data_IF_153361617544
#
_entry.id   IF_153361617544
#
_cell.length_a   1.000
_cell.length_b   1.000
_cell.length_c   1.000
_cell.angle_alpha   90.00
_cell.angle_beta   90.00
_cell.angle_gamma   90.00
#
_symmetry.space_group_name_H-M   'P 1'
#
loop_
_entity.id
_entity.type
_entity.pdbx_description
1 polymer ?
#
# COMPACT_ATOMS: atom_id res chain seq x y z
N UNK A 1 23.05 -45.09 2.39
CA UNK A 1 22.70 -43.83 2.13
C UNK A 1 22.51 -43.60 0.54
N UNK A 2 21.48 -43.50 -0.20
CA UNK A 2 21.76 -43.27 -1.76
C UNK A 2 22.58 -41.70 -2.19
N UNK A 3 23.76 -41.57 -2.74
CA UNK A 3 24.30 -40.23 -3.70
C UNK A 3 23.34 -39.40 -4.13
N UNK A 4 21.98 -39.88 -4.59
CA UNK A 4 21.13 -39.43 -5.24
C UNK A 4 20.37 -38.67 -4.96
N UNK A 5 20.17 -38.40 -3.64
CA UNK A 5 19.55 -37.60 -2.72
C UNK A 5 20.43 -36.37 -2.24
N UNK A 6 21.56 -36.26 -2.38
CA UNK A 6 22.30 -35.24 -1.46
C UNK A 6 22.75 -34.15 -3.23
N UNK A 7 22.46 -34.19 -4.16
CA UNK A 7 22.64 -32.89 -5.44
C UNK A 7 21.48 -32.08 -4.88
N UNK A 8 20.37 -32.78 -4.83
CA UNK A 8 19.36 -31.20 -5.15
C UNK A 8 19.05 -30.87 -3.90
N UNK A 9 19.81 -31.40 -2.55
CA UNK A 9 19.64 -30.90 -1.16
C UNK A 9 20.68 -29.74 -1.19
N UNK A 10 21.81 -29.83 -1.39
CA UNK A 10 22.95 -28.98 -1.44
C UNK A 10 22.98 -28.25 -2.64
N UNK A 11 22.46 -27.95 -3.22
CA UNK A 11 22.45 -26.63 -4.92
C UNK A 11 21.48 -25.92 -3.91
N UNK A 12 20.14 -25.89 -3.98
CA UNK A 12 18.91 -25.41 -3.35
C UNK A 12 18.60 -24.92 -2.18
N UNK A 13 19.21 -24.80 -1.50
CA UNK A 13 19.30 -24.97 -0.14
C UNK A 13 19.69 -23.71 0.39
N UNK A 14 20.91 -22.93 -0.09
CA UNK A 14 21.04 -21.51 0.03
C UNK A 14 20.47 -20.86 -0.71
N UNK A 15 19.92 -21.42 -2.07
CA UNK A 15 19.49 -20.09 -2.74
C UNK A 15 17.95 -20.02 -2.68
N UNK A 16 17.13 -20.80 -2.04
CA UNK A 16 15.71 -20.30 -1.45
C UNK A 16 15.44 -19.80 -0.97
N UNK A 17 16.30 -18.60 -0.29
CA UNK A 17 15.95 -17.55 0.69
C UNK A 17 15.88 -16.72 -0.19
N UNK A 18 17.18 -16.61 -1.46
CA UNK A 18 17.46 -15.67 -2.47
C UNK A 18 16.59 -15.56 -3.41
N UNK A 19 16.11 -17.03 -3.94
CA UNK A 19 14.80 -16.64 -4.78
C UNK A 19 13.40 -16.25 -4.35
N UNK A 20 13.19 -16.55 -3.07
CA UNK A 20 11.99 -15.82 -1.94
C UNK A 20 11.86 -14.35 -1.94
N UNK A 21 13.32 -13.51 -1.45
CA UNK A 21 13.43 -12.11 -1.75
C UNK A 21 13.62 -11.65 -3.00
N UNK A 22 14.06 -12.08 -3.69
CA UNK A 22 14.24 -11.92 -5.17
C UNK A 22 13.02 -11.73 -5.84
N UNK A 23 11.96 -12.69 -5.78
CA UNK A 23 10.52 -12.44 -5.93
C UNK A 23 9.96 -11.77 -5.24
N UNK A 24 10.02 -11.40 -4.43
CA UNK A 24 9.44 -10.60 -3.33
C UNK A 24 9.55 -8.69 -4.13
N UNK A 25 11.31 -8.55 -4.30
CA UNK A 25 11.74 -7.36 -5.01
C UNK A 25 10.44 -7.55 -6.44
N UNK A 26 11.07 -8.24 -7.15
CA UNK A 26 10.97 -8.31 -8.71
C UNK A 26 8.90 -8.03 -8.89
N UNK A 27 7.95 -8.47 -7.89
CA UNK A 27 6.97 -8.25 -7.76
C UNK A 27 6.86 -7.28 -7.31
N UNK A 28 7.13 -6.32 -6.47
CA UNK A 28 7.41 -5.14 -5.92
C UNK A 28 7.65 -4.06 -6.79
N UNK A 29 8.35 -4.48 -7.66
CA UNK A 29 9.08 -3.67 -9.15
C UNK A 29 7.92 -3.67 -9.73
N UNK A 30 7.85 -4.65 -10.11
CA UNK A 30 6.70 -4.65 -11.35
C UNK A 30 5.37 -4.48 -11.03
N UNK A 31 5.13 -4.28 -9.96
CA UNK A 31 3.33 -3.89 -9.43
C UNK A 31 3.52 -2.15 -8.84
N UNK A 32 4.59 -1.77 -9.12
CA UNK A 32 5.23 -0.81 -8.65
C UNK A 32 5.16 0.72 -9.84
N UNK A 33 6.29 -0.02 -10.92
CA UNK A 33 6.33 0.56 -11.93
C UNK A 33 5.93 0.39 -13.30
N UNK A 34 5.15 -0.89 -14.01
CA UNK A 34 4.44 -1.31 -14.78
C UNK A 34 3.03 -0.28 -14.98
N UNK A 35 3.60 0.15 -16.70
CA UNK A 35 2.39 1.22 -17.12
C UNK A 35 2.28 2.17 -15.67
N UNK A 36 2.95 2.92 -15.10
CA UNK A 36 3.04 3.81 -13.96
C UNK A 36 2.51 4.89 -14.98
N UNK A 37 2.94 5.57 -16.07
CA UNK A 37 2.53 6.65 -16.87
C UNK A 37 1.19 6.79 -17.42
N UNK A 38 1.21 5.08 -17.91
CA UNK A 38 -0.15 5.05 -18.53
C UNK A 38 -1.34 5.03 -17.50
N UNK A 39 -0.99 4.35 -16.85
CA UNK A 39 -2.60 4.26 -15.80
C UNK A 39 -2.16 4.45 -14.32
N UNK A 40 -3.44 5.09 -13.72
CA UNK A 40 -4.55 5.42 -13.88
C UNK A 40 -4.01 6.92 -15.06
N UNK A 41 -5.24 6.62 -16.05
CA UNK A 41 -5.05 8.12 -17.33
C UNK A 41 -5.54 9.09 -16.35
N UNK A 42 -4.72 10.22 -16.60
CA UNK A 42 -4.67 11.39 -16.21
C UNK A 42 -4.52 11.85 -14.62
N UNK A 43 -4.80 12.87 -13.72
CA UNK A 43 -4.22 13.21 -12.46
C UNK A 43 -5.94 13.85 -11.94
N UNK A 44 -6.02 12.79 -10.87
CA UNK A 44 -6.68 13.70 -9.86
C UNK A 44 -7.03 14.82 -9.16
N UNK A 45 -8.14 15.70 -8.52
CA UNK A 45 -8.34 16.43 -8.12
C UNK A 45 -7.42 16.36 -6.59
N UNK A 46 -7.17 15.07 -5.90
CA UNK A 46 -6.39 15.62 -4.33
C UNK A 46 -4.96 15.14 -5.06
N UNK A 47 -4.82 14.71 -6.22
CA UNK A 47 -3.10 14.74 -6.48
C UNK A 47 -2.73 16.36 -6.57
N UNK A 48 -3.74 17.22 -8.02
CA UNK A 48 -3.89 18.62 -7.68
C UNK A 48 -3.36 19.68 -6.77
N UNK A 49 -4.55 19.20 -5.59
CA UNK A 49 -4.39 20.27 -4.69
C UNK A 49 -2.84 19.77 -3.58
N UNK A 50 -2.35 18.52 -4.19
CA UNK A 50 -1.28 18.13 -3.02
C UNK A 50 -0.07 18.66 -3.40
N UNK A 51 0.09 18.81 -4.94
CA UNK A 51 1.14 19.71 -5.93
C UNK A 51 0.92 20.67 -5.34
N UNK A 52 -0.14 21.82 -5.10
CA UNK A 52 -0.34 23.30 -4.86
C UNK A 52 0.18 22.94 -3.12
N UNK A 53 -0.54 22.76 -2.49
CA UNK A 53 0.51 22.34 -1.28
C UNK A 53 1.98 22.22 -0.64
N UNK A 54 2.30 21.30 -1.81
CA UNK A 54 3.76 21.07 -1.60
C UNK A 54 4.70 22.24 -2.54
N UNK A 55 4.17 22.87 -2.95
CA UNK A 55 4.52 23.98 -3.62
C UNK A 55 4.77 25.68 -3.22
N UNK A 56 3.14 25.57 -2.04
CA UNK A 56 2.76 27.00 -1.18
C UNK A 56 3.69 26.69 0.11
N UNK A 57 5.02 25.38 0.23
CA UNK A 57 5.19 25.45 1.69
C UNK A 57 6.18 26.60 1.64
N UNK A 58 6.20 27.59 2.53
CA UNK A 58 7.45 28.18 2.89
C UNK A 58 7.69 27.98 4.48
N UNK A 59 8.77 27.97 4.48
CA UNK A 59 9.63 27.77 6.32
C UNK A 59 8.90 28.58 7.29
N UNK A 60 8.07 29.95 6.87
CA UNK A 60 7.46 30.75 7.48
C UNK A 60 6.24 30.58 7.97
N UNK A 61 5.92 29.86 7.59
CA UNK A 61 4.60 29.73 8.27
C UNK A 61 3.93 27.92 8.46
N UNK A 62 4.85 27.75 9.69
CA UNK A 62 4.83 26.38 9.90
C UNK A 62 3.58 25.40 10.56
N UNK A 63 2.79 26.45 11.17
CA UNK A 63 1.91 25.36 11.88
C UNK A 63 0.81 24.56 11.30
N UNK A 64 0.89 24.79 9.96
CA UNK A 64 -0.45 23.13 9.45
C UNK A 64 0.17 22.30 8.90
N UNK A 65 1.41 22.35 8.67
CA UNK A 65 2.04 20.99 7.71
C UNK A 65 3.29 20.61 8.44
N UNK A 66 3.34 20.28 9.68
CA UNK A 66 4.28 19.53 10.18
C UNK A 66 4.92 18.29 9.93
N UNK A 67 3.64 17.68 9.77
CA UNK A 67 3.29 16.66 10.55
C UNK A 67 3.44 15.59 9.13
N UNK A 68 2.83 16.37 7.91
CA UNK A 68 3.11 15.85 6.44
C UNK A 68 4.19 16.12 5.81
N UNK A 69 4.82 17.01 6.13
CA UNK A 69 6.21 17.69 6.14
C UNK A 69 7.05 16.58 5.29
N UNK A 70 6.92 15.34 5.50
CA UNK A 70 8.02 14.23 5.54
C UNK A 70 7.78 13.92 3.57
N UNK A 71 6.44 13.84 3.35
CA UNK A 71 5.60 13.57 1.81
C UNK A 71 5.80 15.25 0.94
N UNK A 72 5.71 15.87 1.47
CA UNK A 72 5.26 16.98 0.47
C UNK A 72 6.57 17.39 0.12
N UNK A 73 7.87 17.45 1.49
CA UNK A 73 9.62 17.93 1.60
C UNK A 73 10.18 16.61 0.18
N UNK A 74 9.32 15.48 0.12
CA UNK A 74 10.67 14.52 -0.94
C UNK A 74 9.29 14.48 -2.44
N UNK A 75 7.87 15.48 -2.14
CA UNK A 75 6.92 15.93 -3.61
C UNK A 75 7.50 17.42 -3.85
N UNK A 76 8.25 18.51 -3.22
CA UNK A 76 8.69 19.13 -3.88
C UNK A 76 10.07 18.88 -4.33
N UNK A 77 10.85 18.16 -3.64
CA UNK A 77 12.50 17.60 -4.18
C UNK A 77 12.19 16.99 -5.35
N UNK A 78 10.68 15.94 -5.53
CA UNK A 78 10.71 15.02 -6.63
C UNK A 78 10.23 16.15 -7.89
N UNK A 79 9.40 17.47 -7.82
CA UNK A 79 9.06 18.40 -8.37
C UNK A 79 10.22 19.51 -9.13
N UNK A 80 10.94 19.54 -8.28
CA UNK A 80 12.20 20.31 -8.14
C UNK A 80 13.65 19.47 -9.77
N UNK A 81 13.18 17.95 -9.56
CA UNK A 81 14.44 17.49 -9.98
C UNK A 81 13.70 17.11 -11.74
N UNK A 82 12.26 16.68 -11.57
CA UNK A 82 11.58 16.19 -12.80
C UNK A 82 10.74 16.78 -13.57
N UNK A 83 10.67 18.36 -13.05
CA UNK A 83 9.31 19.22 -13.40
C UNK A 83 7.83 18.38 -13.04
N UNK A 84 6.78 19.16 -13.18
CA UNK A 84 5.21 18.70 -13.03
C UNK A 84 5.21 17.62 -14.22
N UNK A 85 5.62 16.47 -14.04
CA UNK A 85 4.87 15.40 -14.22
C UNK A 85 4.37 14.15 -13.79
N UNK A 86 3.05 13.28 -14.22
CA UNK A 86 2.91 12.25 -13.17
C UNK A 86 3.73 11.36 -12.62
N UNK A 87 4.76 11.01 -12.96
CA UNK A 87 5.87 9.81 -12.91
C UNK A 87 6.16 11.32 -11.17
N UNK A 88 6.64 12.05 -11.45
CA UNK A 88 7.42 12.97 -10.24
C UNK A 88 6.03 13.29 -9.06
N UNK A 89 4.89 13.41 -9.19
CA UNK A 89 3.75 13.58 -8.79
C UNK A 89 3.60 12.40 -7.40
N UNK A 90 4.09 11.23 -8.30
CA UNK A 90 3.79 9.71 -8.00
C UNK A 90 4.56 9.10 -7.38
N UNK A 91 6.54 9.70 -7.73
CA UNK A 91 6.93 8.82 -7.20
C UNK A 91 7.64 8.99 -5.56
N UNK A 92 6.86 10.56 -4.93
CA UNK A 92 6.93 10.44 -3.03
C UNK A 92 6.15 8.90 -2.59
N UNK A 93 4.85 8.72 -3.02
CA UNK A 93 3.72 7.42 -3.09
C UNK A 93 4.72 6.43 -2.99
N UNK A 94 5.47 5.97 -4.10
CA UNK A 94 6.36 5.32 -4.16
C UNK A 94 7.29 4.90 -3.15
N UNK A 95 8.10 6.04 -2.78
CA UNK A 95 9.21 5.72 -1.78
C UNK A 95 8.64 5.25 -0.34
N UNK A 96 7.33 6.43 -0.50
CA UNK A 96 6.92 5.64 0.84
C UNK A 96 6.05 4.16 0.77
N UNK A 97 5.68 4.02 -0.25
CA UNK A 97 4.93 2.46 -0.58
C UNK A 97 6.00 1.08 -0.13
N UNK A 98 7.26 1.10 -0.62
CA UNK A 98 8.68 0.53 -0.64
C UNK A 98 8.72 0.30 0.87
N UNK A 99 9.01 1.87 1.61
CA UNK A 99 9.00 1.68 2.94
C UNK A 99 7.90 0.69 3.71
N UNK A 100 6.88 1.30 3.24
CA UNK A 100 5.36 0.46 3.81
C UNK A 100 5.80 -1.24 3.94
N UNK A 101 6.13 -1.62 2.46
CA UNK A 101 6.49 -3.25 2.21
C UNK A 101 7.57 -3.90 3.08
N UNK A 102 8.35 -2.99 3.52
CA UNK A 102 9.53 -3.85 4.15
C UNK A 102 8.86 -3.58 5.61
N UNK A 103 8.17 -2.53 6.15
CA UNK A 103 7.52 -2.92 7.41
C UNK A 103 6.28 -3.60 7.58
N UNK A 104 5.59 -3.98 6.62
CA UNK A 104 4.62 -4.78 6.65
C UNK A 104 5.15 -6.58 6.28
N UNK A 105 6.38 -6.65 5.79
CA UNK A 105 7.22 -7.78 6.16
C UNK A 105 7.57 -8.37 7.20
N UNK A 106 8.65 -6.72 7.97
CA UNK A 106 9.12 -6.91 9.63
C UNK A 106 7.73 -7.22 10.49
N UNK A 107 6.66 -6.79 10.87
CA UNK A 107 5.77 -7.01 11.00
C UNK A 107 5.00 -8.48 10.81
N UNK A 108 4.69 -8.49 9.59
CA UNK A 108 4.55 -9.83 9.82
C UNK A 108 5.39 -11.43 10.43
N UNK A 109 6.65 -11.09 9.71
CA UNK A 109 7.70 -11.73 10.34
C UNK A 109 8.16 -11.46 12.04
N UNK A 110 7.28 -11.02 12.56
CA UNK A 110 7.38 -10.75 13.96
C UNK A 110 6.18 -12.17 14.66
N UNK A 111 5.26 -12.45 13.83
CA UNK A 111 3.66 -12.70 14.59
C UNK A 111 3.71 -14.29 13.48
N UNK A 112 4.70 -13.88 12.51
CA UNK A 112 4.33 -15.69 11.31
C UNK A 112 5.12 -16.18 11.33
N UNK A 113 5.48 -17.52 10.60
CA UNK A 113 6.65 -18.01 9.92
C UNK A 113 6.84 -17.13 9.14
N UNK A 114 8.34 -16.95 8.82
CA UNK A 114 9.21 -16.75 7.93
C UNK A 114 8.45 -17.11 6.18
N UNK A 115 8.25 -18.14 6.16
CA UNK A 115 7.55 -18.73 4.22
C UNK A 115 5.93 -17.89 4.73
N UNK A 116 5.15 -17.62 5.78
CA UNK A 116 3.74 -17.04 5.87
C UNK A 116 3.90 -15.47 5.89
N UNK A 117 5.01 -15.53 6.23
CA UNK A 117 5.54 -13.43 6.27
C UNK A 117 5.41 -12.95 4.98
N UNK A 118 6.44 -14.02 3.75
CA UNK A 118 6.99 -13.53 2.37
C UNK A 118 5.33 -13.63 2.11
N UNK A 119 4.75 -14.89 1.79
CA UNK A 119 3.41 -14.80 1.00
C UNK A 119 2.64 -13.65 1.31
N UNK A 120 2.38 -13.82 2.67
CA UNK A 120 1.83 -12.39 2.91
C UNK A 120 1.89 -11.15 2.45
N UNK A 121 3.55 -10.63 2.85
CA UNK A 121 4.04 -9.15 2.06
C UNK A 121 3.61 -9.55 0.18
N UNK A 122 3.55 -10.48 -0.12
CA UNK A 122 3.55 -10.40 -1.81
C UNK A 122 2.37 -10.82 -2.25
N UNK A 123 1.07 -11.00 -1.39
CA UNK A 123 -0.13 -10.97 -1.67
C UNK A 123 -0.58 -9.44 -1.30
N UNK A 124 -0.23 -8.99 0.03
CA UNK A 124 -0.32 -8.06 0.34
C UNK A 124 -0.11 -6.69 -0.58
N UNK A 125 1.10 -6.84 -1.41
CA UNK A 125 1.19 -5.99 -2.30
C UNK A 125 0.82 -5.99 -3.62
N UNK A 126 0.23 -7.27 -3.71
CA UNK A 126 -0.93 -7.21 -4.91
C UNK A 126 -1.88 -6.93 -4.80
N UNK A 127 -2.51 -6.37 -3.69
CA UNK A 127 -3.76 -5.86 -3.80
C UNK A 127 -4.08 -4.95 -4.16
N UNK A 128 -5.50 -4.84 -5.06
CA UNK A 128 -5.66 -3.84 -5.93
C UNK A 128 -5.77 -2.47 -4.88
N UNK A 129 -6.05 -2.51 -3.82
CA UNK A 129 -6.36 -1.34 -2.70
C UNK A 129 -4.96 -0.56 -2.52
N UNK A 130 -3.65 -1.08 -2.24
CA UNK A 130 -2.50 -1.08 -2.12
C UNK A 130 -2.17 -0.42 -3.30
N UNK A 131 -2.13 -0.92 -4.43
CA UNK A 131 -1.52 -0.39 -5.36
C UNK A 131 -1.84 0.96 -5.53
N UNK A 132 -3.18 0.85 -5.88
CA UNK A 132 -3.72 2.43 -5.83
C UNK A 132 -3.58 3.34 -5.18
N UNK A 133 -2.88 3.32 -3.74
CA UNK A 133 -2.44 3.99 -2.86
C UNK A 133 -1.58 4.32 -2.61
N UNK A 134 -0.62 3.24 -3.66
CA UNK A 134 1.16 3.68 -3.93
C UNK A 134 1.27 4.10 -5.25
N UNK A 135 0.51 4.06 -6.22
CA UNK A 135 0.43 5.10 -7.46
C UNK A 135 -0.58 6.61 -7.40
N UNK A 136 -0.84 6.59 -6.40
CA UNK A 136 -1.96 7.90 -5.93
C UNK A 136 -1.03 8.98 -5.39
N UNK A 137 -0.29 10.05 -6.04
CA UNK A 137 0.55 11.06 -5.73
C UNK A 137 -0.39 11.88 -4.11
N UNK A 138 -0.79 11.59 -3.92
CA UNK A 138 -1.41 11.79 -2.32
C UNK A 138 -0.76 11.26 -0.65
N UNK A 139 -0.64 12.31 0.09
CA UNK A 139 -0.31 11.79 1.26
C UNK A 139 -0.67 10.34 1.83
N UNK A 140 -2.30 9.73 1.28
CA UNK A 140 -2.44 8.61 1.72
C UNK A 140 -1.85 7.67 2.48
N UNK A 141 -0.75 7.21 1.02
CA UNK A 141 -0.22 6.12 1.01
C UNK A 141 0.69 6.36 2.75
N UNK A 142 1.00 7.61 3.23
CA UNK A 142 1.44 7.82 4.72
C UNK A 142 0.29 6.82 6.07
N UNK A 143 -0.61 6.82 5.72
CA UNK A 143 -1.42 6.62 6.57
C UNK A 143 -1.49 5.16 7.08
N UNK A 144 -0.98 4.21 5.69
CA UNK A 144 -1.18 2.65 6.00
C UNK A 144 0.82 2.09 6.30
N UNK A 145 1.59 3.48 6.07
CA UNK A 145 3.37 3.40 6.61
C UNK A 145 2.77 3.61 8.34
N UNK A 146 2.54 4.90 8.96
CA UNK A 146 2.64 5.46 9.77
C UNK A 146 1.47 4.20 10.63
N UNK A 147 0.51 3.70 10.57
CA UNK A 147 0.23 2.64 10.96
C UNK A 147 0.80 1.22 11.27
N UNK A 148 1.19 0.85 10.17
CA UNK A 148 2.38 -0.17 10.63
C UNK A 148 3.80 0.30 11.58
N UNK A 149 3.77 1.38 11.47
CA UNK A 149 5.19 2.02 12.36
C UNK A 149 4.85 1.95 13.72
N UNK A 150 3.25 2.30 13.78
CA UNK A 150 2.73 2.17 15.44
C UNK A 150 3.09 0.95 15.80
N UNK A 151 2.05 0.03 14.87
CA UNK A 151 2.29 -1.65 15.30
C UNK A 151 3.37 -2.15 15.58
N UNK A 152 4.91 -2.12 14.70
CA UNK A 152 5.77 -2.15 14.99
C UNK A 152 6.67 -1.59 16.33
N UNK A 153 6.63 -0.32 16.23
CA UNK A 153 6.81 0.36 17.69
C UNK A 153 6.59 -0.70 19.33
N UNK A 154 4.78 -0.39 18.93
CA UNK A 154 4.25 -1.27 19.72
C UNK A 154 4.40 -3.06 20.40
N UNK A 155 5.00 -3.88 19.22
CA UNK A 155 5.06 -4.70 19.46
C UNK A 155 6.72 -4.95 20.32
N UNK A 156 7.55 -3.86 19.71
CA UNK A 156 8.87 -4.12 20.20
C UNK A 156 8.86 -3.34 21.69
N UNK A 157 8.05 -2.39 22.03
CA UNK A 157 8.13 -1.99 23.22
C UNK A 157 7.44 -2.92 23.64
N UNK A 158 6.57 -4.03 23.87
CA UNK A 158 6.06 -5.08 24.71
C UNK A 158 6.85 -6.31 24.42
N UNK A 159 7.92 -6.46 23.82
CA UNK A 159 8.73 -8.06 23.52
C UNK A 159 9.99 -7.43 24.12
N UNK A 160 10.78 -6.28 24.01
CA UNK A 160 11.89 -5.83 24.39
C UNK A 160 12.02 -4.47 24.85
N UNK A 161 12.31 -4.44 26.31
CA UNK A 161 12.02 -3.26 27.43
C UNK A 161 13.47 -2.77 26.89
N UNK A 162 14.44 -3.01 26.15
CA UNK A 162 16.03 -2.25 25.51
C UNK A 162 15.30 -0.87 24.53
N UNK A 163 15.94 -0.04 25.13
CA UNK A 163 15.61 1.37 24.60
C UNK A 163 13.93 1.48 24.77
N UNK A 164 13.24 1.37 25.51
CA UNK A 164 11.57 1.98 25.95
C UNK A 164 11.34 3.01 26.16
N UNK A 165 12.52 4.09 25.85
CA UNK A 165 12.14 5.64 25.50
C UNK A 165 11.81 5.76 24.42
N UNK A 166 12.71 5.05 23.22
CA UNK A 166 12.86 5.00 21.95
C UNK A 166 11.73 5.05 21.45
N UNK A 167 11.24 3.55 21.47
CA UNK A 167 9.87 3.22 21.28
C UNK A 167 8.69 3.87 21.52
N UNK A 168 8.76 4.56 22.68
CA UNK A 168 7.90 5.24 23.20
C UNK A 168 7.43 6.18 21.98
N UNK A 169 8.45 7.24 22.02
CA UNK A 169 8.73 8.46 21.18
C UNK A 169 8.44 7.96 19.95
N UNK A 170 8.63 7.11 19.18
CA UNK A 170 8.39 6.44 18.22
C UNK A 170 7.18 6.17 17.78
N UNK A 171 6.26 5.47 18.66
CA UNK A 171 4.91 5.23 19.10
C UNK A 171 4.03 6.84 18.68
N UNK A 172 4.69 7.61 19.91
CA UNK A 172 3.66 8.80 20.19
C UNK A 172 4.17 9.80 18.77
N UNK A 173 4.85 9.58 17.99
CA UNK A 173 5.47 10.53 17.02
C UNK A 173 4.59 9.68 15.82
N UNK A 174 4.62 8.03 15.41
CA UNK A 174 3.59 8.01 14.76
C UNK A 174 2.12 8.14 15.18
N UNK A 175 1.26 8.06 15.99
CA UNK A 175 -0.09 8.11 16.56
C UNK A 175 0.22 9.71 16.49
N UNK A 176 0.60 10.42 17.12
CA UNK A 176 0.37 11.57 15.74
C UNK A 176 0.60 12.14 14.79
N UNK A 177 0.93 11.30 13.95
CA UNK A 177 0.80 11.05 12.31
C UNK A 177 0.11 10.28 11.76
N UNK A 178 -0.45 10.00 12.67
CA UNK A 178 -1.34 8.74 11.92
C UNK A 178 -2.85 9.69 12.80
N UNK A 179 -3.13 10.40 13.16
CA UNK A 179 -4.33 11.55 13.71
C UNK A 179 -4.22 12.59 13.00
N UNK A 180 -3.64 13.31 12.63
CA UNK A 180 -3.09 13.99 11.32
C UNK A 180 -3.84 13.99 10.27
N UNK A 181 -3.27 12.67 10.04
CA UNK A 181 -3.58 12.45 8.23
C UNK A 181 -5.22 12.13 8.40
N UNK A 182 -5.71 11.23 9.65
CA UNK A 182 -7.14 10.92 9.68
C UNK A 182 -7.63 12.06 9.69
N UNK A 183 -7.78 13.12 10.16
CA UNK A 183 -7.68 15.04 10.55
C UNK A 183 -8.15 15.52 8.79
N UNK A 184 -7.03 15.31 8.04
CA UNK A 184 -6.73 15.75 7.32
C UNK A 184 -7.97 15.37 6.06
N UNK A 185 -8.31 13.94 5.82
CA UNK A 185 -9.26 13.36 5.53
C UNK A 185 -10.56 13.52 5.75
N UNK A 186 -10.62 13.90 7.03
CA UNK A 186 -12.10 13.91 7.47
C UNK A 186 -12.31 15.24 6.45
N UNK A 187 -11.71 16.42 6.82
CA UNK A 187 -12.09 17.81 6.48
C UNK A 187 -11.84 17.67 4.73
N UNK A 188 -11.02 17.03 3.77
CA UNK A 188 -11.86 16.72 2.15
C UNK A 188 -12.51 15.85 1.86
N UNK A 189 -13.04 14.95 2.93
CA UNK A 189 -14.02 14.38 2.60
C UNK A 189 -15.83 14.73 3.33
N UNK A 190 -15.72 15.69 3.22
CA UNK A 190 -16.72 16.85 4.32
C UNK A 190 -17.03 17.74 3.03
N UNK A 191 -16.05 17.75 2.71
CA UNK A 191 -15.80 18.70 1.02
C UNK A 191 -16.64 18.11 -0.01
N UNK A 192 -16.85 16.74 0.21
CA UNK A 192 -17.84 16.12 -1.21
C UNK A 192 -16.58 15.01 -2.01
N UNK A 193 -15.68 15.98 -2.01
CA UNK A 193 -14.25 14.86 -2.77
C UNK A 193 -14.26 13.41 -2.18
N UNK A 194 -14.88 12.50 -3.08
CA UNK A 194 -14.30 11.15 -2.23
C UNK A 194 -13.27 10.67 -3.43
N UNK A 195 -12.16 10.37 -2.78
CA UNK A 195 -11.05 9.64 -3.41
C UNK A 195 -11.33 8.95 -4.36
N UNK A 196 -11.36 8.72 -5.72
CA UNK A 196 -12.46 7.86 -6.47
C UNK A 196 -11.55 6.21 -6.79
N UNK A 197 -12.10 5.50 -5.65
CA UNK A 197 -11.89 4.04 -5.57
C UNK A 197 -12.96 3.74 -6.65
N UNK A 198 -12.41 3.18 -7.52
CA UNK A 198 -13.31 2.23 -8.62
C UNK A 198 -13.85 0.85 -7.85
N UNK A 199 -14.27 0.45 -7.72
CA UNK A 199 -14.93 -1.07 -7.01
C UNK A 199 -15.27 -1.71 -8.11
N UNK A 200 -14.43 -3.08 -7.76
CA UNK A 200 -14.28 -3.59 -6.70
C UNK A 200 -12.67 -3.65 -6.36
N UNK A 201 -12.57 -3.29 -4.87
CA UNK A 201 -11.10 -3.09 -4.52
C UNK A 201 -10.36 -4.76 -4.19
N UNK A 202 -11.45 -5.16 -3.57
CA UNK A 202 -11.06 -7.03 -2.94
C UNK A 202 -11.77 -8.30 -3.80
N UNK A 203 -10.45 -8.52 -3.74
CA UNK A 203 -10.92 -9.88 -4.76
C UNK A 203 -11.49 -10.97 -4.11
N UNK A 204 -12.81 -11.92 -4.96
CA UNK A 204 -12.83 -13.27 -4.18
C UNK A 204 -12.05 -14.02 -3.05
N UNK A 205 -10.76 -14.55 -3.70
CA UNK A 205 -9.80 -14.86 -3.38
C UNK A 205 -9.24 -14.90 -1.88
N UNK A 206 -9.01 -13.37 -1.62
CA UNK A 206 -9.08 -13.08 -0.76
C UNK A 206 -10.19 -12.44 0.62
N UNK A 207 -11.24 -12.29 0.21
CA UNK A 207 -12.58 -12.62 0.97
C UNK A 207 -12.28 -13.89 1.57
N UNK A 208 -12.34 -14.97 0.39
CA UNK A 208 -11.85 -15.87 1.74
C UNK A 208 -10.98 -16.41 2.20
N UNK A 209 -9.91 -16.05 2.26
CA UNK A 209 -8.73 -16.32 2.98
C UNK A 209 -8.94 -15.45 4.43
N UNK A 210 -9.70 -14.29 3.98
CA UNK A 210 -9.99 -13.14 4.77
C UNK A 210 -11.06 -14.13 5.68
N UNK A 211 -12.35 -14.30 5.46
CA UNK A 211 -13.26 -15.08 6.35
C UNK A 211 -12.77 -16.38 7.04
N UNK A 212 -12.07 -17.37 6.10
CA UNK A 212 -11.15 -17.39 7.45
C UNK A 212 -10.23 -17.43 8.24
N UNK A 213 -9.65 -16.53 7.95
CA UNK A 213 -8.35 -16.39 9.12
C UNK A 213 -9.80 -15.21 10.11
N UNK A 214 -10.75 -15.13 9.82
CA UNK A 214 -11.69 -14.27 10.91
C UNK A 214 -12.26 -15.69 11.62
N UNK A 215 -12.91 -16.60 11.09
CA UNK A 215 -13.42 -17.77 11.92
C UNK A 215 -12.12 -18.35 12.94
N UNK A 216 -11.33 -18.52 12.50
CA UNK A 216 -9.81 -18.61 13.58
C UNK A 216 -9.50 -17.35 14.77
N UNK A 217 -9.37 -16.26 14.15
CA UNK A 217 -9.70 -15.49 15.35
C UNK A 217 -10.75 -15.59 16.34
N UNK A 218 -11.78 -15.95 16.08
CA UNK A 218 -12.71 -15.83 16.91
C UNK A 218 -13.02 -17.15 17.96
N UNK A 219 -12.31 -18.40 16.99
CA UNK A 219 -12.23 -19.87 18.05
C UNK A 219 -10.92 -19.16 19.31
N UNK A 220 -10.17 -18.50 18.91
CA UNK A 220 -8.74 -18.27 19.20
C UNK A 220 -8.99 -16.70 20.21
N UNK A 221 -9.88 -16.07 20.67
CA UNK A 221 -10.20 -14.62 20.66
C UNK A 221 -9.51 -14.29 22.32
N UNK A 222 -9.14 -15.08 22.78
CA UNK A 222 -8.32 -14.74 24.06
C UNK A 222 -7.25 -14.51 23.81
N UNK A 223 -6.59 -15.12 22.75
CA UNK A 223 -4.99 -14.77 22.52
C UNK A 223 -4.35 -13.31 22.20
N UNK A 224 -3.42 -12.54 23.08
CA UNK A 224 -3.34 -11.43 22.74
C UNK A 224 -3.55 -10.80 21.25
N UNK A 225 -2.47 -11.67 20.68
CA UNK A 225 -2.50 -11.13 19.05
C UNK A 225 -4.17 -11.60 18.41
N UNK A 226 -4.70 -12.41 18.50
CA UNK A 226 -6.28 -12.66 17.91
C UNK A 226 -6.85 -11.25 18.37
N UNK A 227 -7.38 -10.98 20.06
CA UNK A 227 -7.89 -10.05 20.21
C UNK A 227 -7.46 -8.63 19.77
N UNK A 228 -5.82 -8.31 19.84
CA UNK A 228 -5.70 -6.82 18.98
C UNK A 228 -6.25 -6.95 17.51
N UNK A 229 -6.55 -8.21 16.90
CA UNK A 229 -6.68 -7.84 15.55
C UNK A 229 -8.29 -7.75 15.07
N UNK A 230 -9.05 -8.80 15.93
CA UNK A 230 -10.29 -8.17 16.26
C UNK A 230 -10.79 -6.48 16.23
N UNK A 231 -10.05 -6.37 17.90
CA UNK A 231 -10.41 -5.05 17.93
C UNK A 231 -10.00 -3.78 16.96
N UNK A 232 -8.93 -4.03 16.41
CA UNK A 232 -8.20 -3.27 15.48
C UNK A 232 -9.57 -3.31 14.24
N UNK A 233 -9.96 -4.64 13.57
CA UNK A 233 -10.92 -4.91 12.86
C UNK A 233 -12.21 -3.99 13.06
N UNK A 234 -12.48 -4.06 14.45
CA UNK A 234 -14.22 -3.63 14.69
C UNK A 234 -13.41 -2.00 14.36
N UNK A 235 -12.80 -1.47 15.17
CA UNK A 235 -12.51 0.04 15.36
C UNK A 235 -12.81 0.84 14.20
N UNK A 236 -11.73 0.13 13.01
CA UNK A 236 -11.63 0.68 11.84
C UNK A 236 -13.43 0.10 11.24
N UNK A 237 -13.69 -0.72 11.03
CA UNK A 237 -15.04 -0.65 10.77
C UNK A 237 -16.12 0.49 10.99
N UNK A 238 -16.20 0.48 12.32
CA UNK A 238 -16.77 1.39 12.94
C UNK A 238 -16.57 2.57 12.05
N UNK A 239 -15.38 2.81 11.97
CA UNK A 239 -14.94 4.57 11.31
C UNK A 239 -15.37 4.44 10.09
N UNK A 240 -15.34 3.53 9.25
CA UNK A 240 -15.98 2.95 7.70
C UNK A 240 -17.85 3.25 8.01
N UNK A 241 -18.24 3.22 8.73
CA UNK A 241 -19.20 3.10 8.48
C UNK A 241 -19.46 4.55 9.01
N UNK A 242 -18.96 5.22 9.62
CA UNK A 242 -19.42 6.71 10.43
C UNK A 242 -19.15 7.35 9.05
N UNK A 243 -17.67 7.31 8.25
CA UNK A 243 -18.07 8.17 6.94
C UNK A 243 -16.61 6.72 5.82
N UNK A 244 -17.25 6.98 4.52
CA UNK A 244 -16.71 6.49 3.48
C UNK A 244 -15.01 6.90 3.70
N UNK A 245 -14.73 7.76 4.02
CA UNK A 245 -13.62 8.45 4.12
C UNK A 245 -12.00 7.39 4.39
N UNK A 246 -12.73 6.67 6.02
CA UNK A 246 -12.04 5.64 6.66
C UNK A 246 -11.76 4.39 5.78
N UNK A 247 -12.48 3.92 4.56
CA UNK A 247 -12.39 2.17 4.08
C UNK A 247 -10.47 2.22 3.87
N UNK A 248 -10.00 2.96 3.56
CA UNK A 248 -8.30 3.10 3.83
C UNK A 248 -8.01 2.29 5.04
N UNK A 249 -8.16 2.51 6.62
CA UNK A 249 -8.28 2.23 7.74
C UNK A 249 -8.66 0.16 8.06
N UNK A 250 -9.21 0.10 6.73
CA UNK A 250 -9.50 -1.43 6.85
C UNK A 250 -8.31 -2.48 6.14
N UNK A 251 -7.47 -1.77 5.28
CA UNK A 251 -6.38 -2.29 4.43
C UNK A 251 -6.00 -3.28 5.27
N UNK A 252 -5.10 -2.97 6.38
CA UNK A 252 -4.12 -3.89 7.23
C UNK A 252 -5.09 -4.73 8.18
N UNK A 253 -6.02 -4.64 8.66
CA UNK A 253 -6.29 -5.72 9.13
C UNK A 253 -7.21 -6.78 8.11
N UNK A 254 -7.61 -6.09 7.55
CA UNK A 254 -8.04 -6.99 6.51
C UNK A 254 -6.73 -8.21 5.73
N UNK A 255 -5.99 -7.89 5.65
CA UNK A 255 -4.47 -7.83 5.31
C UNK A 255 -3.60 -9.20 6.86
N UNK A 256 -4.00 -8.15 7.62
CA UNK A 256 -2.87 -9.66 8.54
C UNK A 256 -4.33 -10.53 8.85
N UNK A 257 -5.65 -10.18 8.99
CA UNK A 257 -6.22 -11.57 9.00
C UNK A 257 -6.46 -12.38 8.21
N UNK A 258 -6.37 -11.92 6.61
CA UNK A 258 -6.17 -12.74 5.26
C UNK A 258 -4.29 -13.95 5.42
N UNK A 259 -3.36 -13.08 5.97
CA UNK A 259 -2.14 -13.81 6.39
C UNK A 259 -2.46 -14.84 7.11
N UNK A 260 -3.45 -14.68 8.50
CA UNK A 260 -3.99 -15.38 9.57
C UNK A 260 -4.58 -16.82 8.79
N UNK A 261 -5.43 -16.62 7.96
CA UNK A 261 -6.11 -17.49 6.54
C UNK A 261 -5.23 -18.18 6.43
N UNK A 262 -4.22 -17.64 5.56
CA UNK A 262 -3.13 -18.30 4.86
C UNK A 262 -2.12 -19.32 5.73
N UNK A 263 -1.64 -18.88 7.45
CA UNK A 263 -1.16 -19.66 8.20
C UNK A 263 -1.91 -21.19 8.53
N UNK A 264 -3.11 -20.56 8.57
CA UNK A 264 -4.30 -22.18 9.14
C UNK A 264 -4.30 -22.85 8.04
N UNK A 265 -4.62 -22.68 6.78
CA UNK A 265 -4.36 -23.71 5.60
C UNK A 265 -3.24 -24.61 5.82
N UNK A 266 -1.98 -23.79 5.72
CA UNK A 266 -0.87 -23.93 5.73
C UNK A 266 -0.57 -25.33 6.43
N UNK A 267 -0.97 -24.73 7.98
CA UNK A 267 -1.30 -25.45 9.54
C UNK A 267 -1.65 -26.97 8.91
N UNK A 268 -3.02 -26.98 8.59
CA UNK A 268 -3.69 -27.50 8.96
C UNK A 268 -3.67 -28.67 7.58
N UNK A 269 -3.22 -28.35 6.30
CA UNK A 269 -2.61 -29.44 5.57
C UNK A 269 -1.61 -30.29 5.81
N UNK A 270 -0.50 -29.45 6.64
CA UNK A 270 0.98 -30.07 7.43
C UNK A 270 0.58 -31.12 8.90
N UNK A 271 -1.12 -30.62 9.78
CA UNK A 271 -1.39 -31.82 10.37
C UNK A 271 -2.02 -33.15 10.09
N UNK A 272 -2.90 -32.83 8.65
CA UNK A 272 -3.10 -34.36 7.50
C UNK A 272 -2.00 -34.84 7.53
N UNK A 273 -1.09 -35.14 7.08
CA UNK A 273 0.37 -35.31 6.57
C UNK A 273 1.50 -35.15 7.08
N UNK A 274 1.30 -35.47 8.66
CA UNK A 274 2.57 -35.44 9.32
C UNK A 274 3.44 -36.33 9.29
N UNK A 275 3.80 -37.03 8.85
CA UNK A 275 4.73 -38.28 8.74
C UNK A 275 5.31 -37.99 7.08
N UNK A 276 4.36 -38.02 5.70
CA UNK A 276 4.37 -38.32 4.78
C UNK A 276 4.78 -37.46 3.95
N UNK A 277 6.49 -36.82 3.68
CA UNK A 277 7.39 -36.10 2.79
C UNK A 277 6.42 -35.63 1.57
N UNK A 278 6.20 -36.65 1.02
CA UNK A 278 5.50 -36.48 -0.56
C UNK A 278 4.06 -35.78 -0.38
N UNK A 279 3.27 -36.01 0.52
CA UNK A 279 2.29 -35.57 0.55
C UNK A 279 1.98 -34.09 0.94
N UNK A 280 3.15 -33.54 1.67
CA UNK A 280 3.42 -32.86 2.26
C UNK A 280 3.92 -31.46 1.49
N UNK A 281 4.50 -31.69 0.05
CA UNK A 281 5.15 -31.48 -1.19
C UNK A 281 4.31 -31.44 -1.69
N UNK A 282 3.28 -31.99 -2.00
CA UNK A 282 2.24 -32.03 -2.65
C UNK A 282 0.71 -30.73 -2.66
N UNK A 283 1.00 -30.48 -0.73
CA UNK A 283 0.01 -29.48 -0.86
C UNK A 283 0.55 -28.42 -1.41
N UNK A 284 1.97 -27.85 -1.50
CA UNK A 284 2.74 -26.63 -1.95
C UNK A 284 2.18 -26.30 -3.52
N UNK A 285 1.91 -27.33 -4.09
CA UNK A 285 1.18 -27.16 -5.46
C UNK A 285 0.31 -25.98 -6.06
N UNK A 286 -1.01 -27.21 -5.02
CA UNK A 286 -2.13 -26.12 -5.08
C UNK A 286 -2.05 -25.67 -4.45
N UNK A 287 -1.90 -24.90 -3.28
CA UNK A 287 -1.20 -23.17 -2.57
C UNK A 287 -0.59 -22.61 -3.20
N UNK A 288 0.52 -23.17 -4.10
CA UNK A 288 1.45 -22.14 -5.10
C UNK A 288 0.64 -21.80 -6.44
N UNK A 289 -0.24 -22.77 -6.37
CA UNK A 289 -1.13 -22.25 -8.24
C UNK A 289 -2.03 -21.30 -7.58
N UNK A 290 -2.58 -21.58 -6.58
CA UNK A 290 -3.49 -20.76 -6.29
C UNK A 290 -2.92 -19.20 -5.33
N UNK A 291 -2.35 -19.02 -4.71
CA UNK A 291 -1.56 -17.68 -4.77
C UNK A 291 -0.76 -17.03 -6.06
N UNK A 292 -0.04 -18.28 -6.80
CA UNK A 292 -0.05 -17.08 -7.83
C UNK A 292 -1.16 -16.82 -8.82
N UNK A 293 -2.64 -17.50 -8.97
CA UNK A 293 -3.52 -16.94 -9.54
C UNK A 293 -4.18 -15.94 -8.45
N UNK A 294 -4.04 -16.22 -7.33
CA UNK A 294 -4.33 -14.58 -6.90
C UNK A 294 -3.46 -13.31 -7.15
N UNK A 295 -2.43 -13.69 -7.16
CA UNK A 295 -1.20 -12.36 -7.58
C UNK A 295 -1.71 -11.74 -8.94
N UNK A 296 -2.29 -12.60 -9.86
CA UNK A 296 -2.55 -12.37 -11.33
C UNK A 296 -4.07 -11.87 -11.80
N UNK A 297 -4.93 -12.38 -10.59
CA UNK A 297 -6.01 -12.04 -10.36
C UNK A 297 -6.05 -10.34 -9.41
N UNK A 298 -5.53 -10.31 -8.67
CA UNK A 298 -5.62 -8.89 -8.21
C UNK A 298 -4.82 -7.79 -8.90
N UNK A 299 -3.61 -8.33 -9.05
CA UNK A 299 -2.98 -6.90 -10.59
C UNK A 299 -3.86 -6.78 -11.25
N UNK A 300 -4.33 -7.69 -12.15
CA UNK A 300 -5.37 -7.67 -13.25
C UNK A 300 -6.36 -6.89 -13.10
N UNK A 301 -6.95 -7.03 -11.92
CA UNK A 301 -8.16 -6.50 -11.24
C UNK A 301 -7.77 -4.66 -10.80
N UNK A 302 -6.74 -4.35 -10.67
CA UNK A 302 -6.29 -2.92 -10.55
C UNK A 302 -6.16 -2.48 -11.85
N UNK A 303 -5.45 -3.34 -12.75
CA UNK A 303 -4.98 -2.28 -14.39
C UNK A 303 -6.16 -2.22 -15.15
N UNK A 304 -7.27 -3.46 -14.81
CA UNK A 304 -8.75 -3.21 -15.90
C UNK A 304 -9.31 -2.35 -15.13
N UNK A 305 -9.45 -2.20 -14.14
CA UNK A 305 -10.56 -0.76 -13.58
C UNK A 305 -9.85 0.69 -13.97
N UNK A 306 -8.68 0.72 -13.70
CA UNK A 306 -8.18 2.21 -14.05
C UNK A 306 -7.83 2.31 -15.51
N UNK A 307 -7.92 0.99 -16.30
CA UNK A 307 -8.16 1.15 -17.57
C UNK A 307 -9.61 1.64 -18.73
N UNK A 308 -10.35 0.49 -18.36
CA UNK A 308 -11.33 0.42 -18.50
C UNK A 308 -12.55 0.97 -18.23
N UNK A 309 -12.72 1.74 -16.69
CA UNK A 309 -13.67 2.56 -16.52
C UNK A 309 -13.37 4.01 -16.16
N UNK A 310 -14.11 4.92 -16.76
CA UNK A 310 -13.87 6.19 -17.40
C UNK A 310 -14.49 6.55 -16.06
N UNK A 311 -13.12 7.09 -14.94
CA UNK A 311 -13.44 7.53 -13.69
C UNK A 311 -13.88 9.36 -13.35
N UNK A 312 -14.84 9.58 -13.46
CA UNK A 312 -15.24 11.01 -13.21
C UNK A 312 -14.30 11.78 -12.44
N UNK A 313 -13.71 11.13 -11.43
CA UNK A 313 -12.53 12.19 -10.50
C UNK A 313 -10.85 11.83 -11.18
N UNK A 314 -10.74 11.24 -12.45
CA UNK A 314 -9.12 11.85 -13.08
C UNK A 314 -9.44 12.46 -14.49
N UNK A 315 -8.78 13.60 -14.35
CA UNK A 315 -8.38 14.82 -15.64
C UNK A 315 -7.51 14.55 -16.27
N UNK A 316 -7.47 14.20 -17.79
CA UNK A 316 -6.59 14.56 -19.20
C UNK A 316 -5.89 15.24 -19.53
N UNK A 317 -6.17 16.71 -18.31
CA UNK A 317 -5.82 18.28 -18.76
C UNK A 317 -3.91 17.83 -19.10
N UNK A 318 -3.33 17.59 -18.38
CA UNK A 318 -2.01 17.60 -18.16
C UNK A 318 -1.64 17.15 -19.47
N UNK A 319 -1.89 15.84 -19.53
CA UNK A 319 -1.51 15.32 -21.13
C UNK A 319 -2.07 15.76 -22.29
N UNK A 320 -2.96 16.61 -22.23
CA UNK A 320 -3.71 17.41 -23.46
C UNK A 320 -2.92 18.50 -23.41
N UNK A 321 -2.54 19.14 -22.48
CA UNK A 321 -1.99 20.09 -22.58
C UNK A 321 -0.17 20.04 -22.93
N UNK A 322 0.51 19.02 -22.63
CA UNK A 322 1.81 18.79 -22.98
C UNK A 322 1.96 18.24 -24.65
N UNK A 323 0.33 17.52 -24.96
CA UNK A 323 0.50 17.39 -26.96
C UNK A 323 0.16 18.30 -27.14
N UNK A 324 -0.59 19.42 -27.04
CA UNK A 324 -0.29 21.17 -27.43
C UNK A 324 0.65 21.42 -27.34
N UNK A 325 0.99 22.05 -26.33
CA UNK A 325 2.88 22.55 -26.62
C UNK A 325 3.71 22.44 -27.16
N UNK A 326 3.89 20.78 -26.87
CA UNK A 326 4.43 20.08 -28.32
C UNK A 326 4.54 20.13 -29.87
N UNK A 327 3.15 20.12 -29.74
CA UNK A 327 2.67 20.50 -31.27
C UNK A 327 2.43 21.83 -31.90
N UNK A 328 2.59 22.99 -31.04
CA UNK A 328 2.34 24.03 -31.60
C UNK A 328 3.21 25.28 -30.69
N UNK A 329 4.85 25.12 -30.79
CA UNK A 329 5.77 25.59 -29.95
C UNK A 329 5.40 26.95 -29.96
N UNK A 330 4.97 27.36 -30.60
CA UNK A 330 5.10 28.60 -31.60
C UNK A 330 4.24 30.02 -31.58
N UNK A 331 2.78 29.56 -30.83
CA UNK A 331 1.47 30.34 -31.24
C UNK A 331 1.09 30.76 -29.72
N UNK A 332 0.56 32.30 -29.37
CA UNK A 332 0.16 31.95 -28.04
C UNK A 332 -0.99 31.30 -27.64
N UNK A 333 -1.35 30.14 -26.76
CA UNK A 333 -2.79 29.89 -26.16
C UNK A 333 -2.72 30.30 -24.56
N UNK A 334 -4.10 30.68 -24.97
CA UNK A 334 -4.63 30.67 -23.80
C UNK A 334 -5.50 29.32 -22.84
N UNK A 335 -5.26 28.92 -21.94
CA UNK A 335 -5.79 28.19 -21.17
C UNK A 335 -6.90 28.44 -20.36
N UNK A 336 -7.88 27.70 -20.75
CA UNK A 336 -9.47 28.33 -19.79
C UNK A 336 -9.34 27.05 -18.66
N UNK A 337 -9.34 27.92 -17.60
CA UNK A 337 -9.50 26.75 -16.50
C UNK A 337 -10.51 27.07 -15.24
N UNK A 338 -11.03 26.10 -14.76
CA UNK A 338 -12.07 26.65 -13.74
C UNK A 338 -11.26 26.96 -12.37
N UNK A 339 -12.18 27.97 -11.98
CA UNK A 339 -11.30 28.60 -10.51
C UNK A 339 -11.21 28.10 -9.38
N UNK A 340 -11.35 26.47 -9.26
CA UNK A 340 -10.82 25.04 -8.47
C UNK A 340 -9.46 25.42 -8.39
N UNK A 341 -9.18 24.81 -9.89
CA UNK A 341 -8.08 24.47 -10.91
C UNK A 341 -6.82 25.75 -10.82
N UNK A 342 -6.83 26.97 -10.73
CA UNK A 342 -6.20 27.91 -11.28
C UNK A 342 -5.02 27.40 -10.71
N UNK A 343 -5.02 27.42 -9.24
CA UNK A 343 -3.57 27.19 -8.41
C UNK A 343 -2.80 26.62 -8.83
N UNK A 344 -3.47 25.22 -9.57
CA UNK A 344 -1.97 24.32 -9.93
C UNK A 344 -1.68 24.59 -11.02
N UNK A 345 -2.48 25.17 -11.99
CA UNK A 345 -1.85 25.77 -13.54
C UNK A 345 -0.74 26.86 -13.30
N UNK A 346 -1.14 27.79 -12.45
CA UNK A 346 0.15 28.46 -12.12
C UNK A 346 1.03 28.46 -11.58
N UNK A 347 1.12 26.84 -10.92
CA UNK A 347 2.19 26.13 -10.25
C UNK A 347 3.14 25.47 -11.41
N UNK A 348 2.28 24.75 -12.52
CA UNK A 348 2.57 24.19 -13.78
C UNK A 348 3.67 25.18 -14.36
N UNK A 349 2.88 26.53 -14.56
CA UNK A 349 3.29 27.52 -15.98
C UNK A 349 4.46 28.29 -15.18
N UNK A 350 5.41 27.44 -13.55
CA UNK A 350 6.48 27.96 -13.24
C UNK A 350 7.58 26.74 -13.24
N UNK A 351 7.51 25.93 -13.62
CA UNK A 351 8.21 25.01 -13.95
C UNK A 351 8.00 24.42 -15.39
N UNK A 352 7.18 24.86 -16.85
CA UNK A 352 7.84 24.70 -17.50
C UNK A 352 8.31 25.49 -17.89
#
# INVERSE_FOLDING_TARGET
MSLKNLLPQAMLYPYRYFLGYGLLIAITLGVLFIDISSVPRGLTEAEMQSVVTSNTMSIEQPTTWIIDAPYHLVQKLSLLAFGVSKLSIVLPSIIFAVATIVLLYVVLRLWYRERVALIGTVLGVSLPFFIAMARTGTSLIMLTFWTLLLLFAALHFLVRKDRAFFWKLLMTFAAVGLLYIAFEHLNITAGGVVAPYATPVISLPIIILFLLGLFKLIEQRFMARSATLLVWLGGSTLLTLASVGFIHMLLLPILLIMVTGIDTIIKEWYKLFPTNPYARIAGILPLGILFLGMLFVNISLYFNVFTHTTYAGYTDSLSAIRKHDVATSSAQSILVVTQKDLSFYDTLRRYV
#
